data_IF_326699174629
#
_entry.id   IF_326699174629
#
_cell.length_a   1.000
_cell.length_b   1.000
_cell.length_c   1.000
_cell.angle_alpha   90.00
_cell.angle_beta   90.00
_cell.angle_gamma   90.00
#
_symmetry.space_group_name_H-M   'P 1'
#
loop_
_entity.id
_entity.type
_entity.pdbx_description
1 polymer ?
#
# COMPACT_ATOMS: atom_id res chain seq x y z
N UNK A 1 2.89 16.37 -4.30
CA UNK A 1 1.52 15.58 -3.64
C UNK A 1 1.48 14.35 -3.78
N UNK A 2 0.89 13.14 -3.36
CA UNK A 2 0.40 12.22 -3.91
C UNK A 2 -1.07 11.89 -3.39
N UNK A 3 -1.02 10.55 -3.24
CA UNK A 3 -2.28 10.21 -2.56
C UNK A 3 -1.99 9.34 -1.56
N UNK A 4 -2.49 9.69 -0.28
CA UNK A 4 -2.34 8.90 0.65
C UNK A 4 -3.70 8.12 1.32
N UNK A 5 -3.31 6.80 1.74
CA UNK A 5 -4.30 6.11 2.12
C UNK A 5 -3.89 4.81 2.92
N UNK A 6 -4.29 4.75 4.54
CA UNK A 6 -4.57 3.36 5.00
C UNK A 6 -5.25 2.55 4.91
N UNK A 7 -4.94 1.47 5.14
CA UNK A 7 -5.68 0.16 5.06
C UNK A 7 -5.58 -0.57 6.69
N UNK A 8 -6.87 -0.37 7.56
CA UNK A 8 -6.77 -0.91 8.57
C UNK A 8 -7.26 -2.47 8.05
N UNK A 9 -7.01 -3.47 9.82
CA UNK A 9 -7.48 -4.73 10.10
C UNK A 9 -7.41 -5.00 10.81
N UNK A 10 -8.75 -5.84 10.69
CA UNK A 10 -9.39 -6.40 12.59
C UNK A 10 -8.34 -7.54 12.58
N UNK A 11 -7.57 -8.06 11.64
CA UNK A 11 -6.88 -9.77 11.98
C UNK A 11 -5.67 -9.15 11.49
N UNK A 12 -4.22 -8.44 12.46
CA UNK A 12 -3.09 -8.20 12.05
C UNK A 12 -2.21 -9.64 12.23
N UNK A 13 -2.72 -10.97 12.11
CA UNK A 13 -1.98 -11.86 11.97
C UNK A 13 -1.51 -11.89 10.72
N UNK A 14 -2.51 -11.57 9.41
CA UNK A 14 -2.59 -11.51 8.25
C UNK A 14 -1.32 -10.30 7.88
N UNK A 15 -1.22 -9.93 8.26
CA UNK A 15 -0.21 -8.77 7.68
C UNK A 15 0.70 -8.87 6.97
N UNK A 16 1.57 -10.06 7.02
CA UNK A 16 2.30 -10.17 6.33
C UNK A 16 2.38 -11.10 4.82
N UNK A 17 0.98 -12.11 5.07
CA UNK A 17 0.68 -12.64 3.98
C UNK A 17 -0.12 -11.68 3.22
N UNK A 18 -0.25 -10.75 3.66
CA UNK A 18 -1.35 -9.71 2.60
C UNK A 18 -0.17 -8.54 2.23
N UNK A 19 0.64 -8.54 2.76
CA UNK A 19 1.69 -7.12 2.08
C UNK A 19 2.13 -8.30 0.83
N UNK A 20 2.32 -9.37 0.94
CA UNK A 20 2.89 -9.99 0.13
C UNK A 20 2.18 -10.42 -1.51
N UNK A 21 0.79 -10.67 -1.08
CA UNK A 21 -0.47 -10.03 -2.06
C UNK A 21 -1.06 -8.95 -2.39
N UNK A 22 -0.45 -7.94 -1.71
CA UNK A 22 -0.73 -6.48 -2.64
C UNK A 22 0.66 -6.03 -3.19
N UNK A 23 1.93 -6.55 -2.82
CA UNK A 23 2.86 -6.76 -4.05
C UNK A 23 3.23 -7.31 -5.33
N UNK A 24 2.14 -8.72 -4.91
CA UNK A 24 2.11 -9.19 -6.13
C UNK A 24 1.18 -9.08 -6.91
N UNK A 25 0.38 -8.20 -6.31
CA UNK A 25 -0.79 -7.54 -7.27
C UNK A 25 -0.49 -6.45 -8.43
N UNK A 26 0.48 -5.99 -8.55
CA UNK A 26 1.01 -5.02 -8.83
C UNK A 26 1.37 -5.09 -10.64
N UNK A 27 0.57 -4.64 -11.45
CA UNK A 27 1.02 -4.78 -12.75
C UNK A 27 1.60 -3.24 -12.78
N UNK A 28 3.02 -3.65 -13.36
CA UNK A 28 4.24 -2.35 -14.16
C UNK A 28 4.27 -2.85 -15.17
N UNK A 29 5.12 -1.84 -15.91
CA UNK A 29 6.02 -1.80 -16.89
C UNK A 29 7.15 -1.83 -16.84
N UNK A 30 8.66 -2.28 -17.89
CA UNK A 30 9.74 -2.64 -17.41
C UNK A 30 10.61 -1.25 -17.10
N UNK A 31 9.68 -0.53 -16.62
CA UNK A 31 10.09 0.93 -16.27
C UNK A 31 10.41 1.14 -14.86
N UNK A 32 10.13 0.25 -14.07
CA UNK A 32 9.42 0.12 -12.79
C UNK A 32 10.22 -0.77 -12.33
N UNK A 33 10.82 -1.17 -11.17
CA UNK A 33 11.03 -2.30 -10.12
C UNK A 33 10.75 -2.09 -8.60
N UNK A 34 9.92 -3.15 -8.22
CA UNK A 34 9.55 -3.62 -6.83
C UNK A 34 10.84 -4.46 -6.43
N UNK A 35 10.73 -2.91 -5.22
CA UNK A 35 11.83 -3.68 -3.66
C UNK A 35 11.05 -4.16 -2.81
N UNK A 36 11.32 -4.95 -2.05
CA UNK A 36 11.23 -5.77 -0.74
C UNK A 36 11.72 -5.61 0.37
N UNK A 37 10.98 -5.11 1.34
CA UNK A 37 11.43 -4.94 2.47
C UNK A 37 10.79 -5.60 3.56
N UNK A 38 11.36 -5.08 4.95
CA UNK A 38 10.76 -6.01 6.02
C UNK A 38 9.57 -5.89 6.34
N UNK A 39 9.10 -4.82 5.99
CA UNK A 39 7.68 -4.19 6.91
C UNK A 39 7.33 -3.33 5.77
N UNK A 40 7.70 -4.02 4.38
CA UNK A 40 6.80 -3.09 3.40
C UNK A 40 7.65 -3.06 1.66
N UNK A 41 6.82 -2.99 1.08
CA UNK A 41 7.39 -2.40 -0.66
C UNK A 41 7.87 -1.68 -1.04
N UNK A 42 8.73 -1.03 -1.82
CA UNK A 42 8.83 0.25 -3.08
C UNK A 42 8.54 -0.17 -4.30
N UNK A 43 7.63 0.14 -5.06
CA UNK A 43 8.03 0.41 -6.65
C UNK A 43 8.45 1.48 -7.12
N UNK A 44 9.73 1.15 -7.58
CA UNK A 44 10.52 2.29 -7.67
C UNK A 44 11.06 2.51 -9.63
N UNK A 45 11.08 3.69 -9.69
CA UNK A 45 10.67 4.44 -11.41
C UNK A 45 12.05 4.58 -11.78
N UNK A 46 13.10 4.07 -12.51
CA UNK A 46 14.09 3.70 -12.97
C UNK A 46 15.10 5.00 -13.14
N UNK A 47 14.52 5.49 -14.14
CA UNK A 47 15.16 6.82 -14.65
C UNK A 47 14.83 8.38 -13.44
N UNK A 48 13.69 8.20 -12.92
CA UNK A 48 13.34 9.51 -12.11
C UNK A 48 13.96 9.99 -11.20
N UNK A 49 14.20 11.91 -10.97
CA UNK A 49 14.94 12.30 -9.83
C UNK A 49 14.19 11.91 -8.68
N UNK A 50 12.88 11.31 -8.57
CA UNK A 50 12.01 10.98 -7.50
C UNK A 50 11.63 9.55 -7.58
N UNK A 51 12.87 8.54 -7.87
CA UNK A 51 12.28 7.41 -7.92
C UNK A 51 11.05 6.63 -7.08
N UNK A 52 10.77 7.14 -6.39
CA UNK A 52 9.35 6.24 -5.32
C UNK A 52 8.49 6.33 -6.34
N UNK A 53 7.52 5.25 -7.17
CA UNK A 53 6.27 5.92 -7.82
C UNK A 53 4.93 4.93 -6.68
N UNK A 54 4.88 4.25 -5.49
CA UNK A 54 4.26 3.75 -4.80
C UNK A 54 5.13 3.48 -3.80
N UNK A 55 4.67 3.90 -2.62
CA UNK A 55 5.56 2.86 -0.89
C UNK A 55 3.98 2.40 -0.04
N UNK A 56 4.33 1.24 -0.13
CA UNK A 56 3.53 0.77 0.93
C UNK A 56 4.29 -0.07 1.96
N UNK A 57 3.53 0.36 3.10
CA UNK A 57 4.28 0.17 4.66
C UNK A 57 3.64 0.19 5.92
N UNK A 58 4.34 -1.09 6.58
CA UNK A 58 3.07 -1.45 7.58
C UNK A 58 3.73 -0.51 8.78
N UNK A 59 2.90 0.10 9.27
CA UNK A 59 2.94 1.71 10.44
C UNK A 59 1.93 0.81 11.56
N UNK A 60 2.20 1.71 12.81
CA UNK A 60 1.98 1.75 14.15
C UNK A 60 0.80 3.10 14.37
N UNK A 61 -0.14 2.84 13.95
CA UNK A 61 -1.11 3.84 14.36
C UNK A 61 -0.38 5.05 15.38
N UNK A 62 -0.42 6.29 15.78
CA UNK A 62 -0.66 7.47 16.65
C UNK A 62 -0.88 8.69 16.32
N UNK A 63 -2.18 9.08 16.85
CA UNK A 63 -3.08 10.03 16.56
C UNK A 63 -4.02 10.00 15.56
N UNK A 64 -4.21 8.41 14.96
CA UNK A 64 -4.98 8.29 13.64
C UNK A 64 -6.52 8.27 14.38
N UNK A 65 -7.49 9.17 13.73
CA UNK A 65 -9.18 8.67 13.82
C UNK A 65 -9.37 7.01 13.71
N UNK A 66 -9.30 6.45 12.33
CA UNK A 66 -9.70 5.53 11.98
C UNK A 66 -8.47 4.42 12.54
N UNK A 67 -7.50 4.09 12.83
CA UNK A 67 -7.09 3.09 13.37
C UNK A 67 -6.19 3.52 15.20
N UNK A 68 -6.72 2.59 15.88
CA UNK A 68 -6.63 2.87 17.39
C UNK A 68 -4.67 3.35 17.52
N UNK A 69 -4.60 3.97 18.45
CA UNK A 69 -3.02 3.80 18.73
C UNK A 69 -2.50 2.70 19.37
N UNK A 70 -1.55 2.29 18.67
CA UNK A 70 -0.60 1.28 18.69
C UNK A 70 -1.09 -0.08 17.92
N UNK A 71 -2.22 0.39 16.74
CA UNK A 71 -2.45 -0.94 16.25
C UNK A 71 -1.60 -0.82 15.34
N UNK A 72 -1.70 -1.73 14.03
CA UNK A 72 -0.62 -1.38 12.97
C UNK A 72 -2.10 -2.00 11.74
N UNK A 73 -1.67 -0.76 10.61
CA UNK A 73 -2.48 -0.53 9.68
C UNK A 73 -1.02 -0.67 8.01
N UNK A 74 -1.44 -0.95 7.40
CA UNK A 74 -0.84 -0.69 6.08
C UNK A 74 -0.67 1.02 5.74
N UNK A 75 0.45 1.56 5.44
CA UNK A 75 0.49 3.29 4.84
C UNK A 75 0.74 2.92 3.69
N UNK A 76 -0.12 3.48 2.97
CA UNK A 76 0.13 3.26 0.71
C UNK A 76 0.10 5.08 0.74
N UNK A 77 1.15 5.13 0.04
CA UNK A 77 1.73 6.46 -0.18
C UNK A 77 2.16 6.42 -1.81
N UNK A 78 1.04 6.79 -2.69
CA UNK A 78 1.30 7.19 -4.10
C UNK A 78 1.89 8.39 -5.14
N UNK A 79 3.06 8.08 -5.19
CA UNK A 79 3.80 9.59 -5.57
C UNK A 79 3.39 9.72 -7.65
N UNK A 80 2.54 9.32 -8.09
CA UNK A 80 2.44 9.63 -9.26
C UNK A 80 1.07 9.26 -9.47
N UNK A 81 0.52 10.40 -10.05
CA UNK A 81 -1.04 10.47 -10.50
C UNK A 81 -1.30 9.89 -12.08
N UNK A 82 -2.59 9.60 -12.39
CA UNK A 82 -3.07 9.51 -13.50
C UNK A 82 -3.51 7.69 -13.69
N UNK A 83 -2.97 7.52 -14.91
CA UNK A 83 -4.29 6.05 -15.07
C UNK A 83 -3.32 5.11 -14.41
N UNK A 84 -1.88 4.91 -13.97
CA UNK A 84 -1.36 4.22 -13.41
C UNK A 84 -1.50 3.92 -11.91
N UNK A 85 -1.58 4.80 -11.67
CA UNK A 85 -1.22 5.09 -10.22
C UNK A 85 -3.08 4.93 -9.59
N UNK A 86 -3.67 4.69 -10.35
CA UNK A 86 -5.71 4.32 -10.38
C UNK A 86 -5.06 3.06 -10.25
N UNK A 87 -4.84 2.53 -10.83
CA UNK A 87 -4.62 0.90 -11.49
C UNK A 87 -4.21 0.12 -10.72
N UNK A 88 -3.03 0.41 -10.11
CA UNK A 88 -2.34 -0.06 -8.65
C UNK A 88 -3.33 0.42 -7.55
N UNK A 89 -4.29 1.47 -7.30
CA UNK A 89 -5.20 1.30 -6.06
C UNK A 89 -6.00 0.04 -6.20
N UNK A 90 -6.66 0.31 -7.50
CA UNK A 90 -7.23 -0.46 -8.25
C UNK A 90 -7.53 -1.93 -7.39
N UNK A 91 -5.73 -2.71 -7.85
CA UNK A 91 -5.32 -4.17 -7.67
C UNK A 91 -5.21 -3.84 -6.49
N UNK A 92 -4.86 -2.97 -5.33
CA UNK A 92 -4.41 -3.29 -4.22
C UNK A 92 -6.13 -3.79 -3.48
N UNK A 93 -7.39 -2.66 -3.84
CA UNK A 93 -8.73 -2.86 -3.23
C UNK A 93 -9.15 -4.66 -3.99
N UNK A 94 -8.88 -4.80 -4.63
CA UNK A 94 -8.95 -6.02 -5.67
C UNK A 94 -8.44 -7.34 -3.95
N UNK A 95 -7.44 -7.19 -4.18
CA UNK A 95 -6.86 -7.93 -3.27
C UNK A 95 -7.73 -8.14 -1.80
N UNK A 96 -7.51 -6.59 -1.34
CA UNK A 96 -8.14 -6.34 0.19
C UNK A 96 -9.97 -7.26 0.16
N UNK A 97 -10.64 -6.67 -0.86
CA UNK A 97 -11.53 -6.98 -1.64
C UNK A 97 -12.36 -8.67 -1.41
N UNK A 98 -11.20 -9.49 -1.45
CA UNK A 98 -11.31 -10.82 -1.35
C UNK A 98 -11.63 -11.32 0.45
N UNK A 99 -11.44 -10.36 1.10
CA UNK A 99 -11.33 -10.15 2.22
C UNK A 99 -12.51 -9.20 3.57
N UNK A 100 -13.97 -9.71 2.76
CA UNK A 100 -14.95 -8.58 3.26
C UNK A 100 -15.28 -8.38 4.91
N UNK A 101 -14.99 -7.24 4.93
CA UNK A 101 -14.99 -6.77 6.58
C UNK A 101 -13.78 -6.63 7.25
N UNK A 102 -12.42 -7.28 6.66
CA UNK A 102 -11.20 -7.76 7.36
C UNK A 102 -10.35 -6.15 6.88
N UNK A 103 -10.10 -5.65 5.78
CA UNK A 103 -9.78 -4.75 5.80
C UNK A 103 -10.14 -3.63 4.99
N UNK A 104 -10.11 -2.77 5.73
CA UNK A 104 -10.86 -1.08 5.13
C UNK A 104 -9.59 -0.04 5.09
N UNK A 105 -10.71 0.21 3.56
CA UNK A 105 -9.28 1.66 3.00
C UNK A 105 -10.10 3.08 4.03
N UNK A 106 -8.85 4.23 4.16
CA UNK A 106 -9.03 5.71 4.50
C UNK A 106 -8.32 5.93 3.67
N UNK A 107 -8.65 7.41 4.00
CA UNK A 107 -7.59 8.82 3.61
C UNK A 107 -6.75 9.08 4.57
N UNK A 108 -5.36 9.98 4.18
CA UNK A 108 -4.72 10.23 5.24
C UNK A 108 -4.29 11.59 5.22
#
# INVERSE_FOLDING_TARGET
>A
MGWEYGIRTQEPARLPEIMERLAASLTYSSMYRLEHHTDGFVLLRDDASWPNALEVWLEEASGLDEVGDGERYFYCLFHIWGEEGCAWMQQMQEVTSQYPGIFEWFEL
#
